data_IF_322482898562
#
_entry.id   IF_322482898562
#
_cell.length_a   1.000
_cell.length_b   1.000
_cell.length_c   1.000
_cell.angle_alpha   90.00
_cell.angle_beta   90.00
_cell.angle_gamma   90.00
#
_symmetry.space_group_name_H-M   'P 1'
#
loop_
_entity.id
_entity.type
_entity.pdbx_description
1 polymer ?
#
# COMPACT_ATOMS: atom_id res chain seq x y z
N UNK A 1 40.14 13.79 -64.58
CA UNK A 1 40.76 13.88 -63.53
C UNK A 1 40.07 14.13 -61.99
N UNK A 2 39.65 12.46 -61.55
CA UNK A 2 38.84 12.97 -60.62
C UNK A 2 39.51 12.55 -59.39
N UNK A 3 39.61 13.76 -58.50
CA UNK A 3 40.12 13.70 -57.29
C UNK A 3 39.84 12.97 -56.06
N UNK A 4 40.06 11.78 -56.01
CA UNK A 4 40.10 11.19 -55.00
C UNK A 4 40.14 11.49 -53.49
N UNK A 5 39.52 12.19 -52.56
CA UNK A 5 39.07 12.55 -51.36
C UNK A 5 39.70 11.19 -50.51
N UNK A 6 40.76 11.36 -50.14
CA UNK A 6 41.34 10.35 -49.25
C UNK A 6 40.58 10.96 -47.72
N UNK A 7 39.55 10.67 -47.44
CA UNK A 7 39.24 10.49 -45.63
C UNK A 7 40.50 10.26 -45.01
N UNK A 8 40.68 11.26 -43.91
CA UNK A 8 41.76 10.86 -43.25
C UNK A 8 41.55 9.50 -42.31
N UNK A 9 42.65 9.00 -41.78
CA UNK A 9 42.98 7.82 -41.03
C UNK A 9 41.98 8.27 -39.67
N UNK A 10 42.34 9.43 -39.04
CA UNK A 10 41.41 10.08 -37.90
C UNK A 10 39.64 10.06 -38.10
N UNK A 11 39.12 10.40 -38.91
CA UNK A 11 38.01 10.26 -39.13
C UNK A 11 37.11 8.96 -39.03
N UNK A 12 38.37 7.74 -39.64
CA UNK A 12 37.89 6.41 -39.64
C UNK A 12 37.73 6.21 -38.30
N UNK A 13 38.71 6.22 -37.53
CA UNK A 13 39.27 6.03 -36.18
C UNK A 13 37.75 6.73 -35.34
N UNK A 14 37.97 8.03 -34.90
CA UNK A 14 36.82 8.57 -34.49
C UNK A 14 35.48 7.97 -35.06
N UNK A 15 34.85 7.59 -36.31
CA UNK A 15 33.48 7.00 -36.26
C UNK A 15 33.99 5.47 -36.08
N UNK A 16 34.83 4.54 -35.82
CA UNK A 16 34.60 3.32 -35.21
C UNK A 16 34.73 3.48 -33.49
N UNK A 17 35.30 4.22 -32.69
CA UNK A 17 35.09 4.74 -31.67
C UNK A 17 33.56 5.01 -31.38
N UNK A 18 33.00 5.87 -31.90
CA UNK A 18 31.92 6.45 -32.12
C UNK A 18 30.76 5.23 -32.03
N UNK A 19 30.99 4.63 -33.11
CA UNK A 19 29.92 3.51 -33.58
C UNK A 19 30.01 2.31 -32.07
N UNK A 20 31.49 2.08 -31.31
CA UNK A 20 32.05 0.70 -30.72
C UNK A 20 30.64 1.46 -29.56
N UNK A 21 30.74 2.92 -29.32
CA UNK A 21 30.22 3.33 -28.20
C UNK A 21 29.18 3.48 -28.00
N UNK A 22 28.37 3.55 -29.51
CA UNK A 22 26.52 3.49 -29.35
C UNK A 22 26.19 2.17 -29.38
N UNK A 23 26.77 1.16 -30.24
CA UNK A 23 26.68 -0.74 -29.68
C UNK A 23 26.47 -0.93 -28.35
N UNK A 24 27.92 -0.50 -27.15
CA UNK A 24 27.59 -0.51 -26.17
C UNK A 24 26.80 -0.12 -25.29
N UNK A 25 26.17 1.39 -25.69
CA UNK A 25 25.24 1.86 -25.01
C UNK A 25 24.12 0.90 -25.61
N UNK A 26 23.61 0.62 -26.47
CA UNK A 26 22.41 -0.33 -26.68
C UNK A 26 22.33 -1.45 -26.07
N UNK A 27 23.85 -1.95 -25.89
CA UNK A 27 23.33 -3.10 -25.75
C UNK A 27 23.11 -3.41 -24.06
N UNK A 28 23.59 -2.10 -23.47
CA UNK A 28 23.24 -1.91 -21.95
C UNK A 28 22.09 -1.36 -21.79
N UNK A 29 21.21 -0.63 -22.60
CA UNK A 29 20.07 0.19 -22.56
C UNK A 29 19.42 -1.34 -22.80
N UNK A 30 19.34 -2.18 -23.96
CA UNK A 30 18.66 -3.64 -24.38
C UNK A 30 18.95 -4.55 -22.73
N UNK A 31 20.08 -4.69 -22.02
CA UNK A 31 20.38 -5.31 -21.21
C UNK A 31 18.97 -4.82 -19.83
N UNK A 32 19.27 -3.69 -19.55
CA UNK A 32 18.63 -3.19 -18.63
C UNK A 32 16.88 -3.12 -18.63
N UNK A 33 16.52 -3.00 -19.94
CA UNK A 33 15.10 -3.12 -20.33
C UNK A 33 14.60 -4.66 -20.40
N UNK A 34 15.42 -5.64 -20.63
CA UNK A 34 15.58 -6.65 -20.72
C UNK A 34 14.92 -7.65 -19.19
N UNK A 35 15.89 -6.73 -17.99
CA UNK A 35 16.18 -7.57 -16.73
C UNK A 35 15.11 -6.21 -16.23
N UNK A 36 14.51 -5.62 -16.69
CA UNK A 36 13.26 -5.04 -15.98
C UNK A 36 13.60 -4.64 -14.26
N UNK A 37 14.55 -4.51 -14.18
CA UNK A 37 14.95 -3.87 -12.97
C UNK A 37 15.50 -2.68 -12.67
N UNK A 38 14.09 -1.70 -11.70
CA UNK A 38 14.79 -0.68 -11.81
C UNK A 38 15.91 0.05 -10.85
N UNK A 39 16.34 1.13 -10.83
CA UNK A 39 17.51 1.70 -10.52
C UNK A 39 17.17 1.67 -8.63
N UNK A 40 16.30 1.93 -8.09
CA UNK A 40 15.57 2.09 -6.74
C UNK A 40 16.17 0.15 -5.97
N UNK A 41 15.72 -0.77 -7.26
CA UNK A 41 15.65 -2.09 -7.41
C UNK A 41 16.83 -2.91 -6.91
N UNK A 42 17.99 -1.82 -7.72
CA UNK A 42 18.97 -2.34 -7.99
C UNK A 42 19.88 -2.15 -7.25
N UNK A 43 19.85 -0.96 -6.78
CA UNK A 43 20.63 -0.56 -5.47
C UNK A 43 20.85 -1.29 -4.78
N UNK A 44 19.72 -1.37 -3.35
CA UNK A 44 19.56 -2.41 -2.23
C UNK A 44 20.21 -3.34 -3.12
N UNK A 45 20.15 -4.50 -3.93
CA UNK A 45 20.74 -5.59 -4.13
C UNK A 45 22.11 -5.27 -4.40
N UNK A 46 22.68 -4.20 -4.63
CA UNK A 46 24.50 -4.18 -4.71
C UNK A 46 24.88 -3.94 -3.76
N UNK A 47 24.25 -3.43 -2.86
CA UNK A 47 24.59 -3.06 -1.52
C UNK A 47 24.42 -4.13 -0.49
N UNK A 48 23.19 -4.80 -0.56
CA UNK A 48 23.82 -6.60 0.04
C UNK A 48 24.76 -7.64 -0.81
N UNK A 49 25.27 -7.68 -2.28
CA UNK A 49 26.49 -8.10 -2.86
C UNK A 49 27.48 -7.51 -2.31
N UNK A 50 27.72 -6.41 -1.94
CA UNK A 50 28.79 -5.69 -1.33
C UNK A 50 29.23 -5.89 0.33
N UNK A 51 28.19 -5.69 0.60
CA UNK A 51 28.25 -6.36 2.25
C UNK A 51 29.04 -7.47 3.04
N UNK A 52 29.87 -6.61 4.00
CA UNK A 52 30.61 -7.72 4.41
C UNK A 52 31.94 -8.09 4.01
N UNK A 53 32.47 -6.89 2.62
CA UNK A 53 33.52 -7.06 1.42
C UNK A 53 34.34 -5.62 1.72
N UNK A 54 35.57 -5.96 0.92
CA UNK A 54 36.05 -4.84 1.26
C UNK A 54 35.43 -3.38 -0.05
N UNK A 55 34.65 -3.90 -0.44
CA UNK A 55 33.94 -2.82 -0.99
C UNK A 55 32.30 -2.30 -0.69
N UNK A 56 32.01 -2.63 0.79
CA UNK A 56 31.01 -2.34 1.17
C UNK A 56 30.37 -0.94 0.78
N UNK A 57 31.15 -0.11 1.15
CA UNK A 57 31.31 1.53 1.79
C UNK A 57 30.76 1.56 -0.26
N UNK A 58 31.51 1.68 -0.85
CA UNK A 58 30.88 1.43 -2.78
C UNK A 58 29.79 1.37 -3.07
N UNK A 59 29.17 -0.04 -2.14
CA UNK A 59 27.99 -0.52 -2.54
C UNK A 59 26.73 0.52 -1.95
N UNK A 60 27.08 0.54 -1.06
CA UNK A 60 26.24 1.95 -0.17
C UNK A 60 26.08 3.20 -1.29
N UNK A 61 27.50 3.67 -1.92
CA UNK A 61 27.24 4.73 -2.27
C UNK A 61 26.44 4.38 -3.64
N UNK A 62 26.79 3.67 -4.45
CA UNK A 62 26.23 3.20 -5.49
C UNK A 62 24.59 3.29 -5.30
N UNK A 63 24.49 2.08 -4.25
CA UNK A 63 22.54 2.12 -3.76
C UNK A 63 22.17 3.26 -3.94
N UNK A 64 22.73 4.73 -3.23
CA UNK A 64 22.49 5.77 -3.02
C UNK A 64 22.21 6.55 -4.05
N UNK A 65 23.10 6.15 -5.42
CA UNK A 65 23.60 6.98 -6.45
C UNK A 65 21.91 6.85 -7.33
N UNK A 66 22.00 5.18 -7.51
CA UNK A 66 20.38 4.92 -7.92
C UNK A 66 19.43 5.16 -7.71
N UNK A 67 19.44 5.36 -6.10
CA UNK A 67 17.70 5.78 -5.69
C UNK A 67 17.56 7.15 -5.85
N UNK A 68 19.16 8.05 -5.92
CA UNK A 68 18.77 10.06 -5.92
C UNK A 68 18.28 9.70 -7.15
N UNK A 69 18.63 9.27 -8.30
CA UNK A 69 18.93 9.42 -9.60
C UNK A 69 17.20 8.55 -10.26
N UNK A 70 16.72 7.74 -9.71
CA UNK A 70 15.41 7.72 -10.29
C UNK A 70 13.94 8.00 -8.70
N UNK A 71 14.42 8.45 -8.07
CA UNK A 71 14.10 9.05 -7.32
C UNK A 71 13.58 10.93 -7.81
N UNK A 72 14.87 11.50 -7.80
CA UNK A 72 15.00 12.24 -8.01
C UNK A 72 14.24 13.64 -6.76
N UNK A 73 13.91 14.71 -6.75
CA UNK A 73 13.51 15.29 -5.86
C UNK A 73 12.49 15.00 -5.17
N UNK A 74 11.97 14.55 -3.97
CA UNK A 74 11.17 13.92 -3.07
C UNK A 74 9.71 14.41 -2.81
N UNK A 75 9.11 13.77 -2.83
CA UNK A 75 7.49 14.54 -2.53
C UNK A 75 7.12 14.88 -1.03
N UNK A 76 6.51 15.99 -1.23
CA UNK A 76 6.53 17.05 -0.23
C UNK A 76 4.92 16.32 0.69
N UNK A 77 4.41 17.54 1.36
CA UNK A 77 3.69 17.26 2.44
C UNK A 77 2.30 16.77 1.75
N UNK A 78 1.61 16.01 2.06
CA UNK A 78 0.47 15.94 1.65
C UNK A 78 -0.62 16.78 1.90
N UNK A 79 -1.85 17.32 0.50
CA UNK A 79 -2.67 18.28 0.71
C UNK A 79 -3.75 17.95 1.66
N UNK A 80 -4.40 18.46 2.23
CA UNK A 80 -5.54 18.41 2.45
C UNK A 80 -6.57 17.26 1.75
N UNK A 81 -6.87 16.07 1.87
CA UNK A 81 -7.89 15.29 1.23
C UNK A 81 -8.64 14.77 1.89
N UNK A 82 -10.15 14.71 0.82
CA UNK A 82 -11.57 13.82 1.42
C UNK A 82 -11.26 12.27 2.09
N UNK A 83 -10.35 11.72 1.22
CA UNK A 83 -9.22 10.72 1.62
C UNK A 83 -9.25 9.84 3.03
N UNK A 84 -9.35 8.93 4.03
CA UNK A 84 -8.96 8.64 4.62
C UNK A 84 -10.28 9.61 5.69
N UNK A 85 -9.41 9.35 7.16
CA UNK A 85 -10.50 10.06 8.02
C UNK A 85 -11.41 11.87 8.68
N UNK A 86 -12.55 11.81 8.41
CA UNK A 86 -12.86 13.27 8.18
C UNK A 86 -13.45 13.19 9.35
N UNK A 87 -13.91 15.09 9.61
CA UNK A 87 -14.15 15.11 10.43
C UNK A 87 -15.66 15.25 10.75
N UNK A 88 -16.48 14.91 9.76
CA UNK A 88 -18.14 14.97 9.68
C UNK A 88 -18.20 13.20 10.37
N UNK A 89 -19.16 13.41 10.75
CA UNK A 89 -20.10 12.10 11.01
C UNK A 89 -20.48 11.08 10.05
N UNK A 90 -19.87 10.12 10.55
CA UNK A 90 -20.72 9.28 9.88
C UNK A 90 -21.68 8.72 9.65
N UNK A 91 -22.11 8.51 8.83
CA UNK A 91 -23.73 7.71 8.79
C UNK A 91 -24.32 7.46 10.03
N UNK A 92 -25.70 7.91 10.79
CA UNK A 92 -26.42 7.67 11.84
C UNK A 92 -25.98 5.98 12.20
N UNK A 93 -25.54 5.67 13.78
CA UNK A 93 -25.67 4.15 14.26
C UNK A 93 -26.82 3.86 13.81
N UNK A 94 -26.56 2.45 13.78
CA UNK A 94 -27.86 1.44 13.90
C UNK A 94 -28.49 1.88 14.89
N UNK A 95 -29.70 1.75 14.92
CA UNK A 95 -30.65 1.48 16.30
C UNK A 95 -30.11 0.69 17.30
N UNK A 96 -30.12 1.01 18.39
CA UNK A 96 -29.39 0.13 19.43
C UNK A 96 -29.27 0.94 20.65
N UNK A 97 -29.16 -0.02 21.80
CA UNK A 97 -29.01 1.02 23.34
C UNK A 97 -27.54 1.25 23.48
N UNK A 98 -27.74 2.70 23.73
CA UNK A 98 -26.31 3.52 23.82
C UNK A 98 -26.10 3.43 24.84
N UNK A 99 -24.53 2.54 25.28
CA UNK A 99 -23.76 2.32 26.38
C UNK A 99 -23.04 3.52 26.30
N UNK A 100 -22.96 4.75 27.50
CA UNK A 100 -21.95 5.70 27.59
C UNK A 100 -21.11 5.28 28.24
N UNK A 101 -19.49 5.69 27.99
CA UNK A 101 -18.46 5.10 28.34
C UNK A 101 -17.57 6.78 28.75
N UNK A 102 -17.35 6.48 30.45
CA UNK A 102 -16.36 8.20 30.30
C UNK A 102 -14.82 7.54 30.89
N UNK A 103 -14.90 6.42 31.40
CA UNK A 103 -13.47 5.43 31.91
C UNK A 103 -12.59 4.77 31.19
N UNK A 104 -11.72 4.73 31.15
CA UNK A 104 -10.82 2.99 30.78
C UNK A 104 -11.97 1.83 30.81
N UNK A 105 -12.07 1.72 32.35
CA UNK A 105 -12.52 0.74 32.92
C UNK A 105 -14.21 0.61 32.87
N UNK A 106 -15.00 1.28 32.35
CA UNK A 106 -16.53 1.72 31.78
C UNK A 106 -16.29 0.65 30.80
N UNK A 107 -15.58 1.28 29.45
CA UNK A 107 -15.55 1.15 28.47
C UNK A 107 -15.09 -0.38 27.98
N UNK A 108 -13.91 -0.91 28.85
CA UNK A 108 -13.62 -2.51 28.84
C UNK A 108 -14.81 -3.31 29.25
N UNK A 109 -15.84 -3.03 30.65
CA UNK A 109 -16.94 -3.31 30.86
C UNK A 109 -17.74 -3.56 29.84
N UNK A 110 -17.82 -2.50 29.64
CA UNK A 110 -19.19 -2.21 27.95
C UNK A 110 -18.88 -3.37 26.77
N UNK A 111 -17.39 -3.51 26.74
CA UNK A 111 -16.89 -4.03 25.67
C UNK A 111 -16.70 -5.73 25.78
N UNK A 112 -16.57 -5.93 26.91
CA UNK A 112 -16.51 -7.29 26.98
C UNK A 112 -17.75 -8.22 27.56
N UNK A 113 -18.82 -7.21 28.02
CA UNK A 113 -20.02 -7.78 28.16
C UNK A 113 -21.15 -6.90 27.29
N UNK A 114 -21.13 -6.64 26.85
CA UNK A 114 -21.99 -5.89 25.19
C UNK A 114 -22.69 -6.86 24.93
N UNK A 115 -24.30 -6.54 24.61
CA UNK A 115 -25.27 -7.65 24.00
C UNK A 115 -25.40 -7.09 22.42
N UNK A 116 -26.27 -7.91 21.94
CA UNK A 116 -26.34 -7.86 20.73
C UNK A 116 -26.87 -6.61 20.03
N UNK A 117 -26.39 -5.23 19.24
CA UNK A 117 -27.27 -4.23 18.69
C UNK A 117 -26.11 -3.16 19.93
N UNK A 118 -25.90 -3.18 20.73
CA UNK A 118 -24.95 -2.22 21.95
C UNK A 118 -24.46 -1.04 21.17
N UNK A 119 -24.45 -0.13 21.61
CA UNK A 119 -23.77 1.40 20.93
C UNK A 119 -22.88 1.46 22.06
N UNK A 120 -21.35 1.23 22.12
CA UNK A 120 -20.83 2.05 22.89
C UNK A 120 -20.47 2.99 22.98
N UNK A 121 -20.32 4.06 23.76
CA UNK A 121 -20.32 5.65 23.12
C UNK A 121 -19.32 6.15 24.00
N UNK A 122 -18.00 6.19 23.50
CA UNK A 122 -16.72 6.92 24.05
C UNK A 122 -17.39 8.41 24.57
N UNK A 123 -17.54 9.34 25.79
CA UNK A 123 -17.80 10.84 25.82
C UNK A 123 -16.09 11.26 25.44
N UNK A 124 -16.19 12.68 24.73
CA UNK A 124 -15.17 13.23 24.60
C UNK A 124 -13.87 13.01 25.59
N UNK A 125 -12.77 12.97 25.05
CA UNK A 125 -11.92 12.51 26.55
C UNK A 125 -10.65 11.99 25.89
N UNK A 126 -9.48 11.41 26.58
CA UNK A 126 -8.45 10.74 26.40
C UNK A 126 -8.70 9.43 27.75
N UNK A 127 -8.67 8.09 26.56
CA UNK A 127 -8.80 7.03 27.89
C UNK A 127 -7.30 6.07 27.26
N UNK A 128 -6.53 6.13 28.32
CA UNK A 128 -4.76 4.82 28.86
C UNK A 128 -5.44 3.70 29.18
N UNK A 129 -5.33 2.73 28.39
CA UNK A 129 -4.94 1.30 28.28
C UNK A 129 -4.15 0.86 28.50
N UNK A 130 -3.80 0.34 29.64
CA UNK A 130 -2.39 -0.45 30.12
C UNK A 130 -2.24 -1.76 30.81
N UNK A 131 -1.51 -2.41 31.29
CA UNK A 131 -1.76 -3.54 32.28
C UNK A 131 -2.56 -4.65 31.84
N UNK A 132 -2.64 -4.80 30.77
CA UNK A 132 -3.10 -6.41 29.94
C UNK A 132 -3.38 -6.59 28.81
N UNK A 133 -2.70 -7.69 28.26
CA UNK A 133 -2.41 -7.83 26.77
C UNK A 133 -3.13 -7.43 25.87
N UNK A 134 -4.61 -7.09 25.77
CA UNK A 134 -5.92 -7.08 25.33
C UNK A 134 -7.01 -6.26 25.45
N UNK A 135 -8.14 -6.25 24.93
CA UNK A 135 -9.51 -5.60 25.37
C UNK A 135 -10.35 -6.77 24.33
N UNK A 136 -10.61 -7.96 24.75
CA UNK A 136 -11.51 -8.71 24.28
C UNK A 136 -13.00 -7.99 23.97
N UNK A 137 -13.38 -8.13 22.91
CA UNK A 137 -14.95 -8.45 22.76
C UNK A 137 -15.78 -9.40 23.33
N UNK A 138 -16.55 -8.93 23.34
CA UNK A 138 -17.97 -9.99 24.09
C UNK A 138 -18.02 -11.16 22.73
N UNK A 139 -19.10 -12.26 22.99
CA UNK A 139 -19.43 -12.74 22.26
C UNK A 139 -20.65 -12.10 20.83
N UNK A 140 -21.56 -11.32 21.31
CA UNK A 140 -22.32 -10.50 21.02
C UNK A 140 -22.05 -9.80 19.36
N UNK A 141 -23.38 -9.76 18.82
CA UNK A 141 -23.14 -9.48 17.17
C UNK A 141 -23.69 -8.36 17.05
N UNK A 142 -23.34 -7.61 16.16
CA UNK A 142 -23.90 -6.12 15.42
C UNK A 142 -23.25 -4.97 16.66
N UNK A 143 -22.95 -4.90 17.43
CA UNK A 143 -21.96 -4.29 18.24
C UNK A 143 -20.95 -2.52 17.79
N UNK A 144 -21.51 -1.36 18.40
CA UNK A 144 -20.72 -0.62 17.50
C UNK A 144 -20.18 0.02 18.57
N UNK A 145 -18.72 0.17 18.80
CA UNK A 145 -17.62 1.07 19.37
C UNK A 145 -17.42 2.54 18.42
N UNK A 146 -17.66 3.43 19.08
CA UNK A 146 -17.88 4.63 18.75
C UNK A 146 -17.19 6.09 19.71
N UNK A 147 -16.53 7.07 19.15
CA UNK A 147 -17.18 8.90 19.51
C UNK A 147 -18.32 9.00 18.33
N UNK A 148 -19.23 9.91 19.02
CA UNK A 148 -20.26 10.46 18.41
C UNK A 148 -19.67 11.60 17.55
N UNK A 149 -18.59 12.55 17.80
CA UNK A 149 -17.65 12.90 16.91
C UNK A 149 -16.70 12.82 16.60
N UNK A 150 -15.74 12.45 15.60
CA UNK A 150 -14.51 12.27 14.93
C UNK A 150 -13.64 13.72 15.71
N UNK A 151 -12.90 12.81 15.95
CA UNK A 151 -11.54 13.54 16.66
C UNK A 151 -11.61 13.94 18.00
N UNK A 152 -12.79 13.77 18.83
CA UNK A 152 -13.33 13.95 20.34
C UNK A 152 -12.90 13.12 21.29
N UNK A 153 -12.34 11.65 20.86
CA UNK A 153 -11.94 10.83 21.19
C UNK A 153 -10.44 10.22 21.20
N UNK A 154 -9.68 9.89 22.32
CA UNK A 154 -8.66 9.40 21.64
C UNK A 154 -7.87 8.35 22.34
N UNK A 155 -7.94 7.32 21.60
CA UNK A 155 -7.31 5.90 22.71
C UNK A 155 -5.84 5.79 22.85
N UNK A 156 -5.51 5.26 23.92
CA UNK A 156 -4.10 5.36 23.72
C UNK A 156 -3.80 4.46 24.25
N UNK A 157 -3.14 3.26 23.70
CA UNK A 157 -3.26 1.73 23.82
C UNK A 157 -1.71 1.45 24.22
N UNK A 158 -1.71 1.08 25.51
CA UNK A 158 -0.09 0.65 26.09
C UNK A 158 0.12 -0.53 26.64
N UNK A 159 -0.70 -1.46 25.97
CA UNK A 159 -1.12 -3.02 25.45
C UNK A 159 -0.61 -3.75 24.11
N UNK A 160 -0.13 -4.92 24.10
CA UNK A 160 0.15 -5.59 22.96
C UNK A 160 -0.69 -5.37 21.98
N UNK A 161 -1.85 -6.23 22.42
CA UNK A 161 -3.09 -5.76 21.18
C UNK A 161 -3.92 -5.33 21.88
N UNK A 162 -4.31 -4.49 20.75
CA UNK A 162 -5.52 -3.43 21.07
C UNK A 162 -6.69 -3.94 21.53
N UNK A 163 -7.42 -4.29 20.18
CA UNK A 163 -8.57 -4.66 20.10
C UNK A 163 -8.83 -6.20 19.74
N UNK A 164 -9.27 -7.14 20.33
CA UNK A 164 -9.06 -8.30 19.92
C UNK A 164 -10.62 -8.79 19.68
N UNK A 165 -11.09 -8.82 18.67
CA UNK A 165 -12.51 -9.01 17.80
C UNK A 165 -12.45 -10.78 17.49
N UNK A 166 -13.32 -11.13 18.30
CA UNK A 166 -13.73 -12.49 18.02
C UNK A 166 -14.73 -12.90 17.73
N UNK A 167 -15.75 -12.32 17.32
CA UNK A 167 -16.95 -12.21 16.99
C UNK A 167 -17.77 -11.73 15.81
N UNK A 168 -18.48 -11.83 15.30
CA UNK A 168 -19.36 -11.28 14.02
C UNK A 168 -19.82 -9.48 14.43
N UNK A 169 -19.73 -8.80 13.16
CA UNK A 169 -20.48 -7.43 12.94
C UNK A 169 -20.03 -6.87 14.07
N UNK A 170 -18.28 -6.71 14.42
CA UNK A 170 -18.64 -5.87 15.37
C UNK A 170 -18.20 -3.80 14.41
N UNK A 171 -18.25 -3.58 14.55
CA UNK A 171 -18.05 -1.78 13.96
C UNK A 171 -17.16 -1.09 15.32
N UNK A 172 -15.88 -0.34 14.53
CA UNK A 172 -15.18 1.23 15.57
C UNK A 172 -15.68 2.29 14.50
N UNK A 173 -16.07 2.80 14.98
CA UNK A 173 -15.51 4.58 14.27
C UNK A 173 -15.66 6.02 14.87
N UNK A 174 -14.98 6.21 14.15
CA UNK A 174 -14.85 7.69 14.36
C UNK A 174 -13.98 8.15 16.15
N UNK A 175 -13.28 6.83 15.85
CA UNK A 175 -11.84 6.95 16.99
C UNK A 175 -10.69 7.20 16.69
N UNK A 176 -9.54 8.10 16.98
CA UNK A 176 -8.59 8.37 17.44
C UNK A 176 -7.72 6.91 17.96
N UNK A 177 -7.30 6.29 17.87
CA UNK A 177 -6.42 5.16 18.15
C UNK A 177 -5.10 5.15 18.42
N UNK A 178 -3.89 4.80 19.66
CA UNK A 178 -2.45 5.10 18.93
C UNK A 178 -1.90 4.56 20.27
N UNK A 179 -1.24 3.53 19.40
CA UNK A 179 -0.31 2.56 19.91
C UNK A 179 0.92 3.82 21.10
N UNK A 180 0.61 3.40 22.55
CA UNK A 180 1.57 4.45 23.52
C UNK A 180 2.46 3.25 24.26
N UNK A 181 2.81 2.38 23.64
CA UNK A 181 3.61 1.05 24.46
C UNK A 181 4.89 1.49 24.40
N UNK A 182 5.54 1.46 25.43
CA UNK A 182 7.39 2.05 26.18
C UNK A 182 8.21 1.37 25.03
N UNK A 183 7.96 0.26 24.50
CA UNK A 183 8.88 -0.44 23.32
C UNK A 183 7.71 -0.57 22.25
N UNK A 184 8.30 -0.05 20.86
CA UNK A 184 7.59 -0.08 19.78
C UNK A 184 7.22 -1.48 19.46
N UNK A 185 8.36 -2.16 19.94
CA UNK A 185 8.09 -3.90 19.24
C UNK A 185 6.77 -4.59 20.21
N UNK A 186 6.36 -3.90 21.43
CA UNK A 186 5.59 -4.09 22.13
C UNK A 186 4.35 -3.64 21.85
N UNK A 187 3.98 -2.70 20.56
CA UNK A 187 3.13 -2.11 19.90
C UNK A 187 2.77 -2.96 18.79
N UNK A 188 1.60 -4.17 18.74
CA UNK A 188 1.80 -5.20 17.78
C UNK A 188 0.57 -4.49 16.56
N UNK A 189 -0.80 -4.61 17.54
CA UNK A 189 -1.60 -4.48 16.81
C UNK A 189 -2.97 -3.57 17.22
N UNK A 190 -3.25 -2.41 16.46
CA UNK A 190 -4.20 -2.25 17.27
C UNK A 190 -5.81 -2.97 17.04
N UNK A 191 -6.24 -3.47 15.97
CA UNK A 191 -7.24 -3.80 16.34
C UNK A 191 -6.72 -5.73 15.75
N UNK A 192 -6.90 -6.65 16.32
CA UNK A 192 -6.46 -8.21 15.90
C UNK A 192 -7.73 -8.99 15.87
N UNK A 193 -8.44 -9.12 14.64
CA UNK A 193 -9.89 -9.78 14.18
C UNK A 193 -9.16 -11.01 13.97
N UNK A 194 -10.39 -11.98 14.41
CA UNK A 194 -9.27 -12.99 14.45
C UNK A 194 -10.47 -14.34 14.71
N UNK A 195 -10.22 -15.24 13.48
CA UNK A 195 -11.12 -16.72 14.00
C UNK A 195 -12.52 -16.87 13.17
N UNK A 196 -13.55 -16.13 14.12
CA UNK A 196 -14.88 -15.82 14.47
C UNK A 196 -15.36 -14.45 13.71
N UNK A 197 -14.61 -13.48 14.02
CA UNK A 197 -14.75 -12.24 13.61
C UNK A 197 -15.00 -11.68 12.59
N UNK A 198 -16.36 -12.43 11.69
CA UNK A 198 -16.84 -12.20 10.48
C UNK A 198 -17.08 -10.83 10.56
N UNK A 199 -17.42 -10.24 8.96
CA UNK A 199 -18.18 -8.78 8.58
C UNK A 199 -17.64 -8.14 10.06
N UNK A 200 -16.54 -7.85 10.09
CA UNK A 200 -15.65 -6.72 11.09
C UNK A 200 -15.95 -5.46 10.22
N UNK A 201 -16.19 -3.97 10.50
CA UNK A 201 -16.15 -3.01 10.23
C UNK A 201 -14.95 -2.12 10.99
N UNK A 202 -14.17 -1.29 10.38
CA UNK A 202 -13.64 -0.01 10.78
C UNK A 202 -13.53 1.03 9.80
N UNK A 203 -14.09 2.14 10.51
CA UNK A 203 -14.36 3.06 9.43
C UNK A 203 -14.06 4.66 10.13
N UNK A 204 -13.72 5.61 9.07
CA UNK A 204 -13.33 6.96 9.65
C UNK A 204 -12.49 7.04 10.75
N UNK A 205 -11.54 5.94 11.56
CA UNK A 205 -10.81 6.25 12.60
C UNK A 205 -9.43 6.76 12.29
N UNK A 206 -8.60 7.23 12.74
CA UNK A 206 -7.45 7.77 13.01
C UNK A 206 -6.68 6.80 13.58
N UNK A 207 -5.22 5.67 13.71
CA UNK A 207 -5.01 4.97 14.08
C UNK A 207 -3.07 4.90 13.76
N UNK A 208 -2.73 5.09 14.93
CA UNK A 208 -1.71 5.88 14.90
C UNK A 208 -0.55 4.89 15.52
N UNK A 209 1.15 4.46 15.45
CA UNK A 209 1.62 3.77 16.37
C UNK A 209 2.24 2.55 16.14
N UNK A 210 1.27 1.54 15.58
CA UNK A 210 1.30 -0.10 15.82
C UNK A 210 2.10 -0.49 14.17
N UNK A 211 2.24 -1.77 14.98
CA UNK A 211 3.67 -2.69 13.62
C UNK A 211 2.31 -2.58 12.41
N UNK A 212 1.19 -3.28 13.13
CA UNK A 212 0.35 -3.79 12.61
C UNK A 212 -1.04 -2.79 13.17
N UNK A 213 -1.85 -2.27 12.05
CA UNK A 213 -3.16 -1.10 13.06
C UNK A 213 -4.15 -2.31 12.86
N UNK A 214 -4.06 -3.34 11.45
CA UNK A 214 -5.10 -4.82 11.56
C UNK A 214 -4.39 -5.56 11.41
N UNK A 215 -4.40 -6.55 12.47
CA UNK A 215 -3.79 -7.99 12.31
C UNK A 215 -5.30 -8.82 11.88
N UNK A 216 -5.52 -9.60 10.95
CA UNK A 216 -6.36 -10.63 10.50
C UNK A 216 -6.13 -11.63 9.82
N UNK A 217 -6.38 -12.57 10.68
CA UNK A 217 -5.91 -14.16 10.87
C UNK A 217 -6.97 -15.06 10.97
N UNK A 218 -6.98 -16.06 10.28
CA UNK A 218 -7.39 -17.49 10.53
C UNK A 218 -7.28 -18.27 12.39
N UNK A 219 -8.20 -18.66 12.63
CA UNK A 219 -7.76 -19.60 13.61
C UNK A 219 -8.43 -20.75 14.43
N UNK A 220 -8.31 -21.79 14.36
CA UNK A 220 -8.66 -22.94 14.90
C UNK A 220 -9.72 -23.09 13.86
N UNK A 221 -9.60 -23.18 12.24
CA UNK A 221 -10.21 -23.29 11.18
C UNK A 221 -11.18 -22.49 10.69
N UNK A 222 -11.71 -21.59 11.48
CA UNK A 222 -12.50 -20.15 11.77
C UNK A 222 -11.46 -19.17 11.03
N UNK A 223 -12.26 -18.39 10.24
CA UNK A 223 -11.79 -17.30 9.36
C UNK A 223 -12.48 -16.04 9.52
N UNK A 224 -11.99 -15.05 9.85
CA UNK A 224 -12.68 -13.84 10.23
C UNK A 224 -12.86 -13.27 8.10
N UNK A 225 -13.83 -13.74 7.38
CA UNK A 225 -14.34 -12.83 6.26
C UNK A 225 -14.91 -11.80 6.05
N UNK A 226 -15.31 -11.41 5.06
CA UNK A 226 -16.67 -10.39 4.81
C UNK A 226 -16.07 -9.06 5.71
N UNK A 227 -14.79 -8.59 5.76
CA UNK A 227 -14.50 -7.48 6.17
C UNK A 227 -15.18 -6.25 5.73
N UNK A 228 -14.65 -4.65 6.42
CA UNK A 228 -14.37 -3.70 5.87
C UNK A 228 -13.87 -2.81 6.60
N UNK A 229 -12.66 -1.82 5.63
CA UNK A 229 -11.48 -1.00 6.30
C UNK A 229 -11.70 -0.17 5.59
N UNK A 230 -12.65 0.50 6.21
CA UNK A 230 -13.42 2.12 4.91
C UNK A 230 -12.97 3.67 5.30
N UNK A 231 -12.43 4.37 3.99
CA UNK A 231 -12.17 5.90 5.17
C UNK A 231 -11.44 5.96 6.57
N UNK A 232 -10.17 5.14 6.67
CA UNK A 232 -9.32 5.30 7.76
C UNK A 232 -8.13 6.34 7.68
N UNK A 233 -7.84 6.73 8.53
CA UNK A 233 -6.30 7.42 8.74
C UNK A 233 -5.72 6.52 9.29
N UNK A 234 -4.39 5.94 8.69
CA UNK A 234 -3.50 4.77 9.43
C UNK A 234 -1.72 5.56 8.76
N UNK A 235 -1.06 5.47 10.32
CA UNK A 235 0.20 6.03 9.76
C UNK A 235 1.33 5.11 10.89
N UNK A 236 2.55 6.04 10.60
CA UNK A 236 3.51 6.09 12.19
C UNK A 236 4.05 7.20 12.06
N UNK A 237 3.89 7.80 13.57
CA UNK A 237 5.02 9.10 13.44
C UNK A 237 6.37 9.04 13.50
N UNK A 238 7.19 7.60 13.51
CA UNK A 238 8.12 7.30 13.56
C UNK A 238 8.53 5.94 13.07
N UNK A 239 9.57 5.89 11.98
CA UNK A 239 10.38 4.26 12.39
C UNK A 239 10.38 3.29 12.99
N UNK A 240 9.49 2.65 12.92
CA UNK A 240 9.35 1.45 13.99
C UNK A 240 10.11 0.46 14.17
N UNK A 241 10.97 0.32 15.07
CA UNK A 241 12.06 -0.37 15.98
C UNK A 241 11.49 -1.30 16.16
N UNK A 242 11.50 -2.38 15.66
CA UNK A 242 11.08 -4.00 15.70
C UNK A 242 11.71 -4.41 14.60
N UNK A 243 11.70 -5.86 15.23
CA UNK A 243 12.48 -7.19 14.25
C UNK A 243 11.20 -7.42 13.97
N UNK A 244 10.08 -7.71 14.09
CA UNK A 244 9.17 -7.99 13.70
C UNK A 244 8.15 -7.28 12.06
N UNK A 245 7.15 -8.07 11.73
CA UNK A 245 6.53 -7.35 10.53
C UNK A 245 5.72 -6.01 10.76
N UNK A 246 6.08 -4.43 9.80
CA UNK A 246 5.75 -3.66 9.50
C UNK A 246 4.55 -3.34 8.53
N UNK A 247 2.96 -3.66 8.91
CA UNK A 247 2.18 -4.04 7.92
C UNK A 247 0.77 -3.55 8.50
N UNK A 248 0.86 -1.89 8.22
CA UNK A 248 -0.57 -1.05 8.88
C UNK A 248 -1.78 -2.51 8.55
N UNK A 249 -2.19 -3.07 7.32
CA UNK A 249 -3.23 -4.03 7.10
C UNK A 249 -2.68 -5.71 6.35
N UNK A 250 -2.70 -6.38 7.84
CA UNK A 250 -1.81 -7.73 7.74
C UNK A 250 -3.23 -8.24 7.56
N UNK A 251 -3.30 -8.77 6.56
CA UNK A 251 -4.55 -9.70 6.54
C UNK A 251 -3.75 -11.53 6.17
N UNK A 252 -4.38 -12.45 6.34
CA UNK A 252 -3.64 -13.91 6.52
C UNK A 252 -5.40 -14.59 6.77
N UNK A 253 -5.11 -15.59 5.17
CA UNK A 253 -6.54 -16.14 5.01
C UNK A 253 -7.69 -16.33 5.16
N UNK A 254 -8.17 -14.73 5.39
CA UNK A 254 -9.70 -14.57 5.13
C UNK A 254 -10.06 -14.00 3.99
N UNK A 255 -11.06 -13.67 3.67
CA UNK A 255 -11.83 -13.75 1.90
C UNK A 255 -12.75 -12.65 1.83
N UNK A 256 -13.19 -12.58 0.82
CA UNK A 256 -13.87 -11.24 0.79
C UNK A 256 -14.17 -9.66 1.73
N UNK A 257 -12.91 -9.22 1.64
CA UNK A 257 -12.45 -8.09 3.12
C UNK A 257 -12.45 -6.74 1.47
N UNK A 258 -12.90 -5.75 2.15
CA UNK A 258 -13.21 -4.69 1.34
C UNK A 258 -12.05 -3.73 2.20
N UNK A 259 -10.96 -3.01 1.63
CA UNK A 259 -10.15 -1.92 1.86
C UNK A 259 -10.16 -0.62 0.84
N UNK A 260 -11.03 0.70 1.76
CA UNK A 260 -10.91 1.65 0.72
C UNK A 260 -11.37 2.66 1.33
N UNK A 261 -11.22 3.09 0.64
CA UNK A 261 -10.91 5.31 0.55
C UNK A 261 -10.02 5.53 1.73
N UNK A 262 -9.15 4.39 2.15
CA UNK A 262 -8.43 5.19 3.37
C UNK A 262 -7.06 5.61 2.61
N UNK A 263 -6.33 6.65 4.08
CA UNK A 263 -5.21 7.27 3.83
C UNK A 263 -3.90 6.35 4.64
N UNK A 264 -3.07 5.74 4.03
CA UNK A 264 -2.31 4.83 4.22
C UNK A 264 -0.91 5.50 4.38
N UNK A 265 0.05 6.12 5.59
CA UNK A 265 1.39 6.73 5.18
C UNK A 265 2.36 5.95 6.27
N UNK A 266 3.22 6.31 5.84
CA UNK A 266 4.68 6.30 7.19
C UNK A 266 5.25 4.61 7.29
N UNK A 267 4.86 3.40 6.68
CA UNK A 267 5.22 2.50 7.69
C UNK A 267 6.84 1.93 7.63
N UNK A 268 7.58 2.60 8.00
CA UNK A 268 8.70 1.97 7.76
C UNK A 268 9.50 1.08 9.00
N UNK A 269 10.63 0.35 8.66
CA UNK A 269 10.67 -0.62 9.19
C UNK A 269 11.96 -0.58 9.65
N UNK A 270 12.88 -0.40 10.85
CA UNK A 270 14.53 -0.24 10.80
C UNK A 270 14.91 -1.80 11.68
N UNK A 271 14.65 -2.50 12.09
CA UNK A 271 14.75 -3.97 12.52
C UNK A 271 14.52 -4.80 10.99
N UNK A 272 15.05 -6.38 11.85
CA UNK A 272 14.75 -7.51 10.71
C UNK A 272 15.44 -7.58 9.37
N UNK A 273 14.29 -7.79 8.17
CA UNK A 273 14.66 -7.67 6.77
C UNK A 273 14.78 -6.51 6.19
N UNK A 274 13.94 -5.05 7.06
CA UNK A 274 13.51 -3.87 6.86
C UNK A 274 12.76 -3.66 5.50
N UNK A 275 11.64 -4.75 5.35
CA UNK A 275 11.03 -5.14 4.52
C UNK A 275 9.48 -4.76 5.15
N UNK A 276 8.63 -3.84 4.46
CA UNK A 276 7.53 -3.46 5.05
C UNK A 276 6.37 -3.27 3.97
N UNK A 277 5.40 -2.97 3.99
CA UNK A 277 4.14 -3.10 3.37
C UNK A 277 3.41 -2.30 3.83
N UNK A 278 2.01 -1.50 2.81
CA UNK A 278 1.42 -0.62 3.30
C UNK A 278 0.19 -1.44 3.81
N UNK A 279 -0.27 -2.59 3.01
CA UNK A 279 -0.98 -3.69 3.10
C UNK A 279 -0.75 -4.93 2.03
N UNK A 280 -1.24 -6.12 2.77
CA UNK A 280 -1.66 -7.31 2.22
C UNK A 280 -2.62 -7.96 2.20
N UNK A 281 -3.09 -8.66 1.43
CA UNK A 281 -4.01 -10.02 1.49
C UNK A 281 -3.15 -11.65 1.00
N UNK A 282 -2.83 -12.02 1.92
CA UNK A 282 -2.00 -13.27 1.14
C UNK A 282 -2.51 -14.67 2.37
N UNK A 283 -2.06 -15.95 2.30
CA UNK A 283 -2.81 -17.09 2.84
C UNK A 283 -3.46 -18.12 2.79
N UNK A 284 -4.18 -18.10 1.42
CA UNK A 284 -5.16 -18.84 0.09
C UNK A 284 -6.51 -18.06 0.79
N UNK A 285 -6.34 -16.48 0.36
CA UNK A 285 -7.53 -16.26 0.75
C UNK A 285 -8.51 -15.78 -0.78
N UNK A 286 -9.53 -15.18 -1.07
CA UNK A 286 -10.57 -14.99 -2.27
C UNK A 286 -10.93 -13.81 -2.21
N UNK A 287 -11.02 -12.97 -3.54
CA UNK A 287 -12.37 -12.21 -3.95
C UNK A 287 -11.40 -10.38 -2.91
N UNK A 288 -10.61 -10.60 -2.43
CA UNK A 288 -9.86 -9.23 -1.21
C UNK A 288 -10.18 -8.25 -2.24
N UNK A 289 -10.21 -6.90 -2.01
CA UNK A 289 -10.24 -6.06 -2.94
C UNK A 289 -9.46 -4.91 -1.96
N UNK A 290 -8.31 -3.65 -2.41
CA UNK A 290 -8.14 -2.50 -2.47
C UNK A 290 -8.29 -1.74 -3.12
N UNK A 291 -9.79 -0.37 -3.10
CA UNK A 291 -9.70 0.26 -3.66
C UNK A 291 -10.07 1.74 -3.09
N UNK A 292 -9.55 2.42 -4.37
CA UNK A 292 -9.49 3.76 -3.70
C UNK A 292 -8.95 4.31 -2.83
N UNK A 293 -8.05 3.57 -2.65
CA UNK A 293 -7.04 4.07 -0.94
C UNK A 293 -5.88 5.39 -1.52
N UNK A 294 -5.32 5.98 -0.76
CA UNK A 294 -3.81 6.40 -1.21
C UNK A 294 -3.06 6.03 -0.22
N UNK A 295 -1.72 5.34 -0.67
CA UNK A 295 -0.89 4.42 -0.31
C UNK A 295 0.53 5.94 -0.14
N UNK A 296 1.10 6.39 0.90
CA UNK A 296 2.29 7.36 0.61
C UNK A 296 2.75 6.42 1.89
N UNK A 297 4.32 5.61 0.92
CA UNK A 297 5.00 5.01 1.59
C UNK A 297 5.84 5.62 2.56
N UNK A 298 6.56 6.85 2.21
CA UNK A 298 7.05 7.67 3.10
C UNK A 298 6.63 8.86 2.94
N UNK A 299 5.88 9.90 3.68
CA UNK A 299 5.77 11.09 3.72
C UNK A 299 6.09 11.87 4.61
N UNK A 300 6.09 11.63 6.23
CA UNK A 300 7.02 12.51 7.04
C UNK A 300 8.36 11.40 7.27
N UNK A 301 8.76 10.67 6.79
CA UNK A 301 9.52 9.36 7.16
C UNK A 301 10.63 9.53 6.18
N UNK A 302 10.57 10.28 5.04
CA UNK A 302 11.30 10.02 3.80
C UNK A 302 12.85 10.03 4.18
N UNK A 303 13.53 8.94 3.00
CA UNK A 303 14.75 9.19 3.31
C UNK A 303 15.68 7.76 4.00
N UNK A 304 14.36 7.16 4.90
CA UNK A 304 14.84 6.20 6.06
C UNK A 304 15.24 4.98 4.78
N UNK A 305 16.37 4.15 5.52
CA UNK A 305 16.66 2.81 4.64
C UNK A 305 15.72 1.98 5.09
N UNK A 306 15.48 0.81 4.04
CA UNK A 306 15.06 -0.58 3.79
C UNK A 306 13.75 -0.47 2.47
N UNK A 307 13.11 -1.73 2.57
CA UNK A 307 12.22 -1.28 1.48
C UNK A 307 10.64 -1.26 1.90
N UNK A 308 9.71 -0.23 1.15
CA UNK A 308 8.77 -0.48 1.55
C UNK A 308 7.89 -0.54 0.24
N UNK A 309 7.35 -1.69 0.21
CA UNK A 309 6.17 -2.02 -0.61
C UNK A 309 4.85 -1.43 -0.54
N UNK A 310 4.16 -1.14 -2.04
CA UNK A 310 3.00 -0.52 -1.57
C UNK A 310 1.82 -1.21 -1.13
N UNK A 311 1.03 -1.76 -1.95
CA UNK A 311 0.21 -3.01 -2.15
C UNK A 311 0.70 -4.22 -1.88
N UNK A 312 0.16 -5.07 -2.19
CA UNK A 312 0.44 -6.67 -2.22
C UNK A 312 -0.89 -7.70 -1.96
N UNK A 313 -0.68 -8.33 -3.40
CA UNK A 313 -1.43 -9.93 -3.13
C UNK A 313 -0.28 -10.77 -3.33
N UNK A 314 -0.07 -11.51 -1.67
CA UNK A 314 0.26 -12.40 -1.40
C UNK A 314 1.81 -12.16 -0.45
N UNK A 315 1.98 -10.51 -0.35
CA UNK A 315 2.98 -10.26 0.73
C UNK A 315 4.08 -10.87 0.28
N UNK A 316 5.07 -11.52 1.62
CA UNK A 316 6.16 -12.62 1.78
C UNK A 316 6.04 -13.93 1.59
N UNK A 317 4.88 -14.53 1.17
CA UNK A 317 4.29 -15.42 1.17
C UNK A 317 3.44 -16.04 2.52
N UNK A 318 3.11 -17.41 2.73
CA UNK A 318 2.93 -17.73 3.89
C UNK A 318 3.24 -19.53 4.22
N UNK A 319 3.74 -19.65 5.24
CA UNK A 319 3.97 -20.79 5.83
C UNK A 319 2.64 -22.07 5.43
N UNK A 320 2.26 -23.20 5.09
CA UNK A 320 1.21 -23.63 4.67
C UNK A 320 -0.38 -24.43 5.97
N UNK A 321 0.59 -24.16 7.43
CA UNK A 321 -0.02 -24.10 8.80
C UNK A 321 -0.96 -22.85 8.77
N UNK A 322 -0.36 -21.94 8.16
CA UNK A 322 -1.04 -20.75 8.03
C UNK A 322 -1.85 -20.40 6.79
N UNK A 323 -2.39 -21.12 5.93
CA UNK A 323 -2.87 -20.84 4.89
C UNK A 323 -4.57 -21.57 5.16
N UNK A 324 -5.32 -20.83 4.68
CA UNK A 324 -6.99 -21.63 4.67
C UNK A 324 -7.09 -22.71 4.21
N UNK A 325 -6.17 -23.06 3.26
CA UNK A 325 -6.23 -24.51 2.51
C UNK A 325 -5.20 -25.28 3.01
N UNK A 326 -4.17 -24.69 3.77
CA UNK A 326 -3.16 -25.87 4.69
C UNK A 326 -2.34 -26.09 3.16
N UNK A 327 -2.10 -25.62 2.06
CA UNK A 327 -0.77 -25.81 1.32
C UNK A 327 -0.85 -24.87 0.47
N UNK A 328 -1.27 -23.37 0.54
CA UNK A 328 -0.67 -21.98 0.10
C UNK A 328 -0.38 -22.66 -1.37
N UNK A 329 -1.17 -23.14 -2.29
CA UNK A 329 -0.84 -22.94 -3.61
C UNK A 329 -1.14 -21.83 -3.98
N UNK A 330 -1.76 -20.88 -3.92
CA UNK A 330 -2.01 -19.30 -4.05
C UNK A 330 -2.05 -18.58 -2.91
N UNK A 331 -1.31 -17.50 -2.76
CA UNK A 331 -1.29 -16.60 -1.58
C UNK A 331 -2.73 -16.07 -1.54
N UNK A 332 -3.23 -15.99 -2.86
CA UNK A 332 -4.20 -14.79 -3.50
C UNK A 332 -4.87 -15.04 -4.29
N UNK A 333 -6.48 -15.59 -4.74
CA UNK A 333 -6.95 -15.69 -5.24
C UNK A 333 -8.26 -14.52 -5.56
N UNK A 334 -8.66 -14.11 -7.03
CA UNK A 334 -9.07 -13.40 -7.63
C UNK A 334 -9.25 -12.19 -6.84
N UNK A 335 -7.96 -11.46 -6.61
CA UNK A 335 -7.75 -10.56 -5.36
C UNK A 335 -7.64 -8.95 -6.52
N UNK A 336 -8.15 -8.09 -6.20
CA UNK A 336 -8.48 -6.69 -6.75
C UNK A 336 -7.60 -5.70 -6.20
N UNK A 337 -6.94 -4.42 -6.99
CA UNK A 337 -6.38 -3.31 -6.38
C UNK A 337 -6.90 -2.57 -7.95
N UNK A 338 -7.65 -1.37 -7.38
CA UNK A 338 -8.16 -0.68 -8.40
C UNK A 338 -8.47 0.71 -7.85
N UNK A 339 -8.28 1.59 -8.89
CA UNK A 339 -8.19 2.91 -8.66
C UNK A 339 -7.51 3.89 -7.53
N UNK A 340 -6.32 3.48 -6.83
CA UNK A 340 -5.30 3.38 -6.01
C UNK A 340 -4.57 4.33 -6.36
N UNK A 341 -4.18 5.45 -5.42
CA UNK A 341 -3.17 6.58 -5.59
C UNK A 341 -2.32 5.54 -4.58
N UNK A 342 -1.12 5.12 -4.95
CA UNK A 342 0.35 4.67 -4.37
C UNK A 342 1.57 5.86 -5.06
N UNK A 343 2.36 5.61 -4.07
CA UNK A 343 3.67 6.81 -4.34
C UNK A 343 4.18 6.74 -3.14
N UNK A 344 5.69 7.28 -3.70
CA UNK A 344 7.40 7.27 -2.24
C UNK A 344 7.70 6.14 -1.77
N UNK A 345 7.69 5.19 -2.73
CA UNK A 345 7.76 3.44 -1.78
C UNK A 345 9.34 3.53 -3.07
N UNK A 346 10.23 2.96 -1.96
CA UNK A 346 11.29 2.77 -2.19
C UNK A 346 11.39 1.08 -3.17
N UNK A 347 10.93 0.44 -2.95
CA UNK A 347 10.48 -0.63 -3.73
C UNK A 347 9.00 -0.71 -4.66
N UNK A 348 8.26 -1.91 -5.25
CA UNK A 348 7.09 -1.77 -6.06
C UNK A 348 5.85 -1.13 -5.01
N UNK A 349 5.35 -0.27 -5.96
CA UNK A 349 3.88 0.18 -5.87
C UNK A 349 2.94 -0.52 -5.40
N UNK A 350 2.91 -1.85 -6.32
CA UNK A 350 2.29 -3.01 -6.42
C UNK A 350 3.31 -4.15 -6.49
N UNK A 351 2.74 -5.01 -5.61
CA UNK A 351 3.41 -6.76 -5.67
C UNK A 351 2.32 -7.93 -6.01
N UNK A 352 2.43 -8.60 -6.98
CA UNK A 352 1.67 -9.78 -6.51
C UNK A 352 2.60 -11.22 -7.06
N UNK A 353 2.20 -11.91 -5.92
CA UNK A 353 2.87 -13.02 -5.35
C UNK A 353 2.40 -14.47 -5.54
N UNK A 354 2.55 -15.02 -5.83
CA UNK A 354 1.57 -16.66 -6.36
C UNK A 354 0.32 -16.19 -6.67
N UNK A 355 -0.19 -14.80 -6.70
CA UNK A 355 -1.54 -14.60 -6.62
C UNK A 355 -2.70 -14.71 -7.91
N UNK A 356 -3.23 -15.75 -7.88
CA UNK A 356 -4.24 -16.04 -8.87
C UNK A 356 -5.44 -15.00 -9.69
N UNK A 357 -5.51 -14.97 -10.76
CA UNK A 357 -6.36 -14.53 -11.40
C UNK A 357 -7.04 -12.86 -10.98
N UNK A 358 -6.33 -12.26 -10.82
CA UNK A 358 -5.58 -10.75 -10.34
C UNK A 358 -6.63 -9.99 -11.41
N UNK A 359 -7.11 -8.70 -11.15
CA UNK A 359 -7.58 -7.61 -11.14
C UNK A 359 -6.43 -6.39 -10.83
N UNK A 360 -6.18 -5.44 -11.85
CA UNK A 360 -5.07 -4.57 -11.35
C UNK A 360 -5.46 -3.53 -12.23
N UNK A 361 -6.49 -2.17 -11.80
CA UNK A 361 -6.64 -1.48 -12.74
C UNK A 361 -6.70 -0.37 -12.25
N UNK A 362 -6.89 0.71 -13.08
CA UNK A 362 -6.86 2.16 -12.82
C UNK A 362 -6.06 2.72 -11.76
N UNK A 363 -4.97 2.44 -11.28
CA UNK A 363 -4.26 2.41 -10.04
C UNK A 363 -3.23 3.83 -10.69
N UNK A 364 -2.32 4.90 -10.19
CA UNK A 364 -1.51 5.92 -10.33
C UNK A 364 -0.08 5.21 -9.54
N UNK A 365 0.75 4.77 -9.90
CA UNK A 365 1.99 4.62 -9.30
C UNK A 365 2.61 6.03 -9.41
N UNK A 366 3.66 6.60 -8.55
CA UNK A 366 4.03 7.58 -8.52
C UNK A 366 5.41 7.30 -7.48
N UNK A 367 6.68 8.04 -7.91
CA UNK A 367 7.77 7.40 -7.14
C UNK A 367 7.71 6.32 -6.70
N UNK A 368 8.03 4.97 -7.51
CA UNK A 368 7.76 3.55 -7.13
C UNK A 368 8.28 2.78 -7.81
N UNK A 369 9.21 1.53 -7.72
CA UNK A 369 9.68 0.79 -8.83
C UNK A 369 8.75 0.29 -9.96
N UNK A 370 7.23 0.83 -10.09
CA UNK A 370 6.48 0.22 -10.60
C UNK A 370 5.71 -0.71 -10.21
N UNK A 371 5.42 -1.92 -10.87
CA UNK A 371 4.63 -3.21 -10.47
C UNK A 371 5.40 -4.68 -11.02
N UNK A 372 5.15 -5.56 -10.12
CA UNK A 372 5.60 -7.03 -10.41
C UNK A 372 4.69 -7.89 -9.80
N UNK A 373 5.20 -9.03 -10.78
CA UNK A 373 4.20 -10.14 -10.55
C UNK A 373 5.16 -11.05 -10.36
N UNK A 374 5.00 -12.34 -9.36
CA UNK A 374 5.99 -12.98 -9.19
C UNK A 374 5.39 -14.38 -9.21
N UNK A 375 6.06 -15.88 -9.87
CA UNK A 375 5.40 -17.17 -9.63
C UNK A 375 4.74 -17.41 -10.78
N UNK A 376 4.84 -18.92 -11.15
CA UNK A 376 3.69 -19.54 -12.21
C UNK A 376 2.32 -19.10 -11.30
N UNK A 377 2.21 -19.56 -10.69
CA UNK A 377 0.60 -19.23 -9.56
C UNK A 377 0.36 -17.59 -10.04
N UNK A 378 1.03 -16.50 -10.29
CA UNK A 378 0.87 -15.65 -10.44
C UNK A 378 -0.01 -14.87 -11.92
N UNK A 379 -1.57 -14.57 -12.22
CA UNK A 379 -1.64 -14.38 -13.17
C UNK A 379 -2.66 -12.85 -12.85
N UNK A 380 -2.61 -11.80 -13.49
CA UNK A 380 -3.27 -10.65 -13.81
C UNK A 380 -3.75 -10.42 -14.70
N UNK A 381 -5.03 -9.70 -15.16
CA UNK A 381 -5.52 -8.44 -15.75
C UNK A 381 -4.94 -7.29 -15.41
N UNK A 382 -4.28 -6.62 -16.10
CA UNK A 382 -3.82 -4.90 -15.78
C UNK A 382 -3.78 -4.03 -17.22
N UNK A 383 -4.84 -3.41 -16.93
CA UNK A 383 -4.99 -2.26 -17.59
C UNK A 383 -5.61 -0.68 -16.87
N UNK A 384 -5.73 0.21 -17.64
CA UNK A 384 -5.57 1.60 -17.62
C UNK A 384 -4.83 2.16 -16.24
N UNK A 385 -3.97 1.77 -15.94
CA UNK A 385 -3.06 2.71 -14.94
C UNK A 385 -2.06 3.00 -15.69
N UNK A 386 -1.50 4.28 -14.88
CA UNK A 386 -0.58 5.00 -14.89
C UNK A 386 1.12 4.84 -13.35
N UNK A 387 1.39 3.99 -14.10
CA UNK A 387 2.89 3.63 -13.27
C UNK A 387 4.08 4.53 -14.30
N UNK A 388 4.63 5.22 -13.03
CA UNK A 388 5.66 5.81 -13.12
C UNK A 388 6.72 5.00 -12.53
N UNK A 389 7.08 3.78 -13.58
CA UNK A 389 7.94 2.48 -12.95
C UNK A 389 7.28 1.77 -13.88
N UNK A 390 8.44 -0.07 -13.81
CA UNK A 390 7.76 -0.67 -15.13
C UNK A 390 6.91 -1.75 -14.30
N UNK A 391 5.78 -2.35 -15.69
CA UNK A 391 5.25 -3.31 -15.40
C UNK A 391 5.89 -5.02 -15.63
N UNK A 392 5.74 -5.34 -14.76
CA UNK A 392 6.98 -6.10 -15.47
C UNK A 392 6.03 -8.31 -14.75
N UNK A 393 6.50 -8.88 -15.38
CA UNK A 393 6.48 -10.54 -14.81
C UNK A 393 7.38 -11.20 -14.91
N UNK A 394 7.54 -11.90 -13.63
CA UNK A 394 8.87 -12.64 -13.37
C UNK A 394 8.66 -13.75 -12.95
N UNK A 395 9.59 -14.61 -12.83
CA UNK A 395 9.45 -16.00 -12.91
C UNK A 395 8.10 -16.77 -12.71
N UNK A 396 7.94 -16.82 -13.93
CA UNK A 396 6.98 -17.39 -14.93
C UNK A 396 5.97 -16.89 -14.69
N UNK A 397 5.80 -15.71 -13.82
CA UNK A 397 4.07 -15.12 -13.82
C UNK A 397 3.89 -15.02 -15.05
N UNK A 398 2.42 -14.79 -15.51
CA UNK A 398 1.76 -13.84 -16.69
C UNK A 398 0.92 -12.87 -16.00
N UNK A 399 0.99 -11.91 -17.17
CA UNK A 399 0.09 -10.86 -16.81
C UNK A 399 -0.67 -10.35 -18.16
N UNK A 400 -1.59 -10.04 -18.52
CA UNK A 400 -2.35 -9.76 -19.63
C UNK A 400 -2.17 -8.37 -19.79
N UNK A 401 -1.53 -7.76 -19.62
CA UNK A 401 -0.94 -6.34 -19.35
C UNK A 401 -1.33 -5.67 -20.52
N UNK A 402 -2.47 -4.50 -21.10
CA UNK A 402 -2.43 -3.88 -21.94
C UNK A 402 -3.14 -2.43 -21.87
N UNK A 403 -2.84 -1.50 -22.68
CA UNK A 403 -3.51 -0.25 -22.35
C UNK A 403 -3.29 0.12 -21.53
N UNK A 404 -2.02 0.22 -20.67
CA UNK A 404 -1.57 1.30 -19.57
C UNK A 404 -0.35 1.86 -19.76
N UNK A 405 -0.24 3.00 -19.19
CA UNK A 405 1.21 4.10 -19.86
C UNK A 405 2.08 3.51 -18.38
N UNK A 406 3.38 3.19 -18.72
CA UNK A 406 4.46 2.90 -18.09
C UNK A 406 5.40 3.41 -18.43
N UNK A 407 6.87 3.73 -17.24
CA UNK A 407 8.01 4.26 -17.55
C UNK A 407 8.97 3.40 -18.15
N UNK A 408 9.40 2.74 -19.31
CA UNK A 408 10.54 2.07 -19.49
C UNK A 408 11.80 1.92 -18.14
N UNK A 409 12.11 0.88 -18.18
CA UNK A 409 13.62 0.85 -17.20
C UNK A 409 14.44 1.45 -17.88
N UNK A 410 14.32 1.90 -19.24
CA UNK A 410 16.40 2.45 -19.71
C UNK A 410 16.11 4.27 -18.91
N UNK A 411 15.06 4.80 -19.24
CA UNK A 411 14.52 6.35 -19.11
C UNK A 411 14.45 6.47 -17.05
N UNK A 412 14.53 5.36 -16.37
CA UNK A 412 14.48 5.84 -14.88
C UNK A 412 15.75 5.80 -15.04
N UNK A 413 16.86 4.86 -15.39
CA UNK A 413 18.26 4.79 -15.37
C UNK A 413 19.14 6.59 -15.75
N UNK A 414 18.33 7.00 -15.98
CA UNK A 414 18.52 8.61 -16.90
C UNK A 414 18.08 9.32 -15.57
N UNK A 415 17.15 9.37 -15.16
CA UNK A 415 16.33 9.91 -14.20
C UNK A 415 14.99 10.39 -14.95
N UNK A 416 14.35 9.95 -15.67
CA UNK A 416 13.84 10.47 -16.59
C UNK A 416 11.67 9.99 -16.50
N UNK A 417 11.14 10.69 -16.03
CA UNK A 417 10.15 10.26 -15.21
C UNK A 417 8.71 11.00 -16.03
N UNK A 418 8.61 10.70 -17.34
CA UNK A 418 7.54 11.36 -18.44
C UNK A 418 6.33 11.25 -17.67
N UNK A 419 5.98 10.12 -17.41
CA UNK A 419 4.42 10.29 -16.55
C UNK A 419 4.12 11.00 -15.16
N UNK A 420 5.23 11.76 -14.50
CA UNK A 420 5.32 12.60 -13.52
C UNK A 420 4.97 14.25 -14.49
N UNK A 421 5.49 14.40 -15.59
CA UNK A 421 5.01 15.55 -16.19
C UNK A 421 4.04 15.53 -16.56
N UNK A 422 2.58 14.68 -16.47
CA UNK A 422 1.15 14.66 -16.82
C UNK A 422 0.41 15.72 -15.69
N UNK A 423 1.28 16.02 -14.35
CA UNK A 423 0.95 16.42 -13.41
C UNK A 423 1.13 17.96 -13.31
N UNK A 424 0.23 18.79 -12.52
CA UNK A 424 0.67 20.47 -12.57
C UNK A 424 2.11 20.31 -11.53
N UNK A 425 2.47 19.78 -9.93
CA UNK A 425 3.44 19.44 -9.68
C UNK A 425 3.48 18.44 -8.52
N UNK A 426 3.85 17.01 -9.21
CA UNK A 426 3.70 15.96 -8.40
C UNK A 426 4.21 15.46 -7.55
N UNK A 427 6.03 16.54 -7.03
CA UNK A 427 6.40 16.46 -5.97
C UNK A 427 5.91 17.64 -4.86
N UNK A 428 4.93 17.60 -5.39
CA UNK A 428 4.09 18.27 -3.84
C UNK A 428 2.61 17.56 -3.88
N UNK A 429 2.51 16.63 -4.40
CA UNK A 429 0.61 16.16 -4.73
C UNK A 429 -0.11 16.71 -5.24
N UNK A 430 0.20 17.75 -6.11
CA UNK A 430 -0.37 18.25 -6.77
C UNK A 430 -0.49 17.85 -8.10
N UNK A 431 -1.54 16.63 -7.85
CA UNK A 431 -2.04 15.68 -9.04
C UNK A 431 -3.10 16.34 -9.79
N UNK A 432 -3.36 17.46 -10.13
CA UNK A 432 -4.12 18.09 -11.36
C UNK A 432 -3.26 17.79 -12.60
N UNK A 433 -4.38 17.93 -13.40
CA UNK A 433 -3.49 17.50 -14.92
C UNK A 433 -2.96 18.51 -15.32
N UNK A 434 -1.77 18.42 -15.93
CA UNK A 434 -1.26 19.94 -16.53
C UNK A 434 -1.67 20.36 -17.46
N UNK A 435 -2.15 19.19 -18.27
CA UNK A 435 -2.78 19.31 -19.29
C UNK A 435 -4.09 18.71 -19.63
N UNK A 436 -4.79 18.39 -20.73
CA UNK A 436 -6.13 17.16 -20.80
C UNK A 436 -5.43 16.06 -20.26
N UNK A 437 -6.30 15.31 -19.54
CA UNK A 437 -5.86 14.21 -18.67
C UNK A 437 -6.06 13.04 -19.89
N UNK A 438 -4.71 11.94 -19.87
CA UNK A 438 -4.65 10.51 -21.01
C UNK A 438 -5.74 10.28 -20.90
N UNK A 439 -6.63 10.09 -22.01
CA UNK A 439 -8.01 9.31 -21.81
C UNK A 439 -7.59 7.61 -22.69
N UNK A 440 -8.44 7.13 -21.79
CA UNK A 440 -8.73 5.82 -22.73
C UNK A 440 -9.69 5.73 -24.27
N UNK A 441 -9.64 4.98 -24.87
CA UNK A 441 -10.43 4.84 -26.46
C UNK A 441 -11.95 3.96 -25.84
N UNK A 442 -12.33 3.53 -24.70
CA UNK A 442 -13.17 2.68 -23.75
C UNK A 442 -12.29 2.12 -22.62
N UNK A 443 -13.21 1.90 -21.71
CA UNK A 443 -13.80 1.01 -20.37
C UNK A 443 -13.46 -0.16 -21.18
N UNK A 444 -12.62 -0.80 -20.28
CA UNK A 444 -12.95 -2.53 -20.49
C UNK A 444 -14.11 -3.14 -19.79
N UNK A 445 -14.49 -4.04 -20.67
CA UNK A 445 -15.48 -5.04 -20.27
C UNK A 445 -15.80 -5.11 -18.83
N UNK A 446 -15.03 -5.92 -17.81
CA UNK A 446 -14.84 -6.40 -16.60
C UNK A 446 -14.41 -5.00 -15.57
N UNK A 447 -14.58 -4.15 -15.88
CA UNK A 447 -14.37 -3.26 -14.89
C UNK A 447 -15.64 -2.42 -14.72
N UNK A 448 -15.83 -2.91 -13.55
CA UNK A 448 -16.74 -2.65 -12.21
C UNK A 448 -16.93 -1.66 -11.72
N UNK A 449 -15.56 -0.91 -11.30
CA UNK A 449 -15.38 0.47 -10.87
C UNK A 449 -16.05 1.94 -11.39
N UNK A 450 -17.54 1.96 -10.30
CA UNK A 450 -18.21 2.71 -11.14
C UNK A 450 -17.94 4.22 -10.40
N UNK A 451 -16.76 4.68 -9.62
CA UNK A 451 -16.19 5.48 -9.12
C UNK A 451 -14.50 5.70 -8.91
N UNK A 452 -13.95 6.54 -9.52
CA UNK A 452 -12.86 6.94 -9.09
C UNK A 452 -11.93 6.91 -8.10
N UNK A 453 -11.24 7.00 -7.35
CA UNK A 453 -10.56 7.84 -6.69
C UNK A 453 -11.16 8.72 -5.50
N UNK A 454 -11.29 9.76 -6.31
CA UNK A 454 -12.12 10.68 -5.20
C UNK A 454 -13.39 10.68 -5.23
N UNK A 455 -13.92 9.56 -5.94
CA UNK A 455 -15.78 9.06 -5.91
C UNK A 455 -16.33 9.95 -6.90
N UNK A 456 -15.61 10.26 -7.98
CA UNK A 456 -16.22 10.67 -9.22
C UNK A 456 -17.10 9.17 -10.14
N UNK A 457 -17.53 9.41 -10.45
CA UNK A 457 -18.06 8.79 -12.07
C UNK A 457 -17.77 8.26 -12.69
N UNK A 458 -16.65 7.32 -13.59
CA UNK A 458 -15.98 7.43 -14.97
C UNK A 458 -16.82 7.34 -15.76
N UNK A 459 -16.63 7.91 -17.14
CA UNK A 459 -17.23 8.25 -18.19
C UNK A 459 -16.61 7.06 -19.07
N UNK A 460 -17.89 6.98 -20.05
CA UNK A 460 -17.21 5.69 -21.18
C UNK A 460 -15.72 5.60 -21.79
N UNK A 461 -15.29 6.53 -21.58
CA UNK A 461 -13.82 7.30 -22.07
C UNK A 461 -13.03 7.55 -20.96
N UNK A 462 -12.48 6.79 -19.96
CA UNK A 462 -12.04 7.20 -18.67
C UNK A 462 -10.49 7.62 -18.90
N UNK A 463 -10.12 8.46 -18.08
CA UNK A 463 -8.88 8.75 -17.71
C UNK A 463 -7.82 7.54 -17.26
N UNK A 464 -6.39 7.22 -17.62
CA UNK A 464 -5.61 6.52 -17.10
C UNK A 464 -5.61 7.13 -15.60
N UNK A 465 -5.42 5.79 -14.76
CA UNK A 465 -5.06 5.81 -13.56
C UNK A 465 -6.26 5.94 -12.11
N UNK A 466 -5.77 6.68 -11.16
CA UNK A 466 -6.63 6.35 -10.24
C UNK A 466 -7.76 7.64 -9.97
N UNK A 467 -7.82 9.06 -10.76
CA UNK A 467 -8.94 9.84 -10.59
C UNK A 467 -9.11 10.23 -12.01
N UNK A 468 -10.59 10.71 -12.29
CA UNK A 468 -10.77 11.48 -13.68
C UNK A 468 -10.49 13.21 -13.77
N UNK A 469 -10.29 13.67 -12.48
CA UNK A 469 -9.34 14.89 -11.61
C UNK A 469 -9.37 15.01 -10.05
N UNK A 470 -8.27 15.17 -9.83
CA UNK A 470 -7.89 15.25 -8.47
C UNK A 470 -8.25 16.36 -7.54
N UNK A 471 -8.57 17.14 -8.50
CA UNK A 471 -9.41 18.47 -7.43
C UNK A 471 -10.29 18.13 -6.36
N UNK A 472 -11.45 17.03 -7.18
CA UNK A 472 -12.40 16.13 -6.42
C UNK A 472 -11.85 15.43 -5.40
N UNK A 473 -10.93 15.41 -5.29
CA UNK A 473 -9.93 14.27 -3.66
C UNK A 473 -10.08 15.73 -3.00
N UNK A 474 -9.53 16.77 -3.06
CA UNK A 474 -9.26 18.15 -1.97
C UNK A 474 -10.45 18.25 -1.15
N UNK A 475 -9.36 18.95 0.05
CA UNK A 475 -10.88 19.65 1.08
C UNK A 475 -10.62 20.57 0.92
N UNK A 476 -11.81 21.43 0.75
CA UNK A 476 -12.16 23.07 -0.40
C UNK A 476 -11.80 23.78 1.37
#
# INVERSE_FOLDING_TARGET
>A
MQKKRRTSPFKKILFTLLTLVLLSAGGVAWFLESAAVPPRQMGPYIERRASGHRFDQLGVLAARKLDDLDRGAGMGDLPPLRIGAQADAVAPARPGQVVMVTTPDAAVKAIEKAHPGDIVTFAPGVYLFSGRPYIATSSAEGVTVRAERAGTVRIELAITEGFLVTSSGWTFENLHIRGACAAQEACDHAFHVVGRGKGFVARNNTITDFNAHFKINGNAGSFPDDGLIENNTISNSSVRATGTAVTPIDLVAASNWTVRGNLITDFIKRGGDRISYGGFFKGGGSGNSFTRNVVICENLLHGARGQRVGLSLGGGGSGPEFCRDKRCLTEQDRGVIEANLIASCSDEGIYLNRSAASTVTHNTLLDTAGMSARWPESTADVHGNIVDGRINARDGALLRASDNLDTGVTRLFTGAHPLRDLYAAPQRLDLRWSEQAPRRDKAGADEKAASDLCGTARPATPAYGAFEDFSACLLK
#
